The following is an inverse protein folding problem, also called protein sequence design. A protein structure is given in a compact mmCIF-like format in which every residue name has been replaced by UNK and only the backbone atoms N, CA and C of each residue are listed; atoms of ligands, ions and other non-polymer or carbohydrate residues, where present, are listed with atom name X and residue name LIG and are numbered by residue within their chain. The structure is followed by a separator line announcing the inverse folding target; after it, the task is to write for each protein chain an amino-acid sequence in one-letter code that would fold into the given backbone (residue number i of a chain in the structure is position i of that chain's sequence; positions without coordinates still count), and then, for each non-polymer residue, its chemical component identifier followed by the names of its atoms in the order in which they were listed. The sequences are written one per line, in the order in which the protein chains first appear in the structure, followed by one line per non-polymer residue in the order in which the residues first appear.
data_IF_875017804466
#
_entry.id   IF_875017804466
#
_cell.length_a   1.000
_cell.length_b   1.000
_cell.length_c   1.000
_cell.angle_alpha   90.00
_cell.angle_beta   90.00
_cell.angle_gamma   90.00
#
_symmetry.space_group_name_H-M   'P 1'
#
loop_
_entity.id
_entity.type
_entity.pdbx_description
1 polymer ?
#
# COMPACT_ATOMS: atom_id res chain seq x y z
N UNK A 1 9.95 -51.41 -48.89
CA UNK A 1 9.73 -52.25 -47.81
C UNK A 1 10.85 -52.02 -47.17
N UNK A 2 10.79 -52.19 -46.00
CA UNK A 2 12.00 -52.36 -44.14
C UNK A 2 12.47 -50.90 -44.10
N UNK A 3 12.52 -50.45 -42.81
CA UNK A 3 12.19 -50.84 -41.47
C UNK A 3 12.45 -49.63 -40.95
N UNK A 4 11.27 -48.60 -40.09
CA UNK A 4 11.64 -47.43 -39.39
C UNK A 4 11.44 -48.16 -38.21
N UNK A 5 12.56 -47.90 -37.34
CA UNK A 5 13.39 -48.56 -36.07
C UNK A 5 12.56 -47.43 -35.32
N UNK A 6 11.58 -48.35 -34.03
CA UNK A 6 10.78 -48.06 -33.00
C UNK A 6 11.76 -47.79 -32.41
N UNK A 7 12.11 -46.47 -31.82
CA UNK A 7 12.78 -45.92 -30.50
C UNK A 7 11.91 -45.89 -29.44
N UNK A 8 11.45 -47.03 -28.67
CA UNK A 8 10.25 -46.75 -27.64
C UNK A 8 10.84 -46.39 -26.15
N UNK A 9 9.80 -45.35 -25.92
CA UNK A 9 10.12 -44.88 -24.37
C UNK A 9 10.56 -46.02 -23.40
N UNK A 10 11.46 -44.96 -22.37
CA UNK A 10 11.58 -45.48 -21.09
C UNK A 10 12.54 -44.66 -20.03
N UNK A 11 12.66 -44.31 -19.05
CA UNK A 11 13.00 -43.73 -17.93
C UNK A 11 13.42 -42.25 -18.32
N UNK A 12 12.14 -41.39 -17.12
CA UNK A 12 12.08 -41.50 -15.89
C UNK A 12 13.13 -40.77 -14.80
N UNK A 13 13.19 -39.75 -13.82
CA UNK A 13 13.70 -39.64 -13.22
C UNK A 13 14.57 -38.00 -13.31
N UNK A 14 14.17 -37.68 -12.66
CA UNK A 14 14.54 -36.11 -11.96
C UNK A 14 14.65 -34.66 -13.03
N UNK A 15 13.63 -33.95 -13.12
CA UNK A 15 13.70 -32.70 -12.36
C UNK A 15 12.20 -32.76 -11.84
N UNK A 16 11.62 -33.18 -10.44
CA UNK A 16 10.60 -32.09 -9.58
C UNK A 16 11.01 -30.98 -9.25
N UNK A 17 9.89 -29.79 -9.18
CA UNK A 17 10.14 -28.51 -8.67
C UNK A 17 10.96 -27.47 -9.66
N UNK A 18 10.01 -26.90 -10.59
CA UNK A 18 9.65 -25.69 -10.97
C UNK A 18 8.70 -25.15 -10.96
N UNK A 19 8.17 -25.21 -9.65
CA UNK A 19 6.76 -24.70 -9.46
C UNK A 19 6.61 -23.96 -8.36
N UNK A 20 8.07 -22.64 -8.46
CA UNK A 20 8.25 -21.91 -7.28
C UNK A 20 9.01 -20.46 -8.25
N UNK A 21 8.78 -20.44 -8.97
CA UNK A 21 9.23 -19.06 -9.97
C UNK A 21 7.98 -17.83 -9.64
N UNK A 22 6.55 -18.54 -9.13
CA UNK A 22 6.13 -17.01 -8.50
C UNK A 22 7.09 -16.34 -7.90
N UNK A 23 7.74 -15.61 -8.01
CA UNK A 23 8.46 -14.69 -7.28
C UNK A 23 7.29 -13.55 -6.82
N UNK A 24 6.22 -14.04 -5.99
CA UNK A 24 5.95 -13.24 -5.02
C UNK A 24 6.30 -12.19 -4.17
N UNK A 25 6.99 -11.45 -4.79
CA UNK A 25 7.55 -9.80 -3.87
C UNK A 25 6.74 -9.53 -3.12
N UNK A 26 6.04 -10.21 -1.91
CA UNK A 26 5.03 -9.80 -1.08
C UNK A 26 5.45 -9.31 0.30
N UNK A 27 7.00 -8.32 0.04
CA UNK A 27 7.20 -7.54 1.16
C UNK A 27 8.60 -6.81 0.95
N UNK A 28 8.12 -6.26 -0.31
CA UNK A 28 9.16 -4.66 -0.47
C UNK A 28 8.44 -3.29 -0.95
N UNK A 29 7.11 -3.20 -0.98
CA UNK A 29 6.62 -1.75 -0.79
C UNK A 29 6.41 -1.11 0.71
N UNK A 30 7.74 -1.30 0.99
CA UNK A 30 8.12 0.06 2.13
C UNK A 30 7.71 0.84 1.35
N UNK A 31 6.85 1.74 1.70
CA UNK A 31 6.45 3.14 0.80
C UNK A 31 5.12 2.93 0.22
N UNK A 32 4.55 1.63 0.30
CA UNK A 32 2.95 1.70 -0.79
C UNK A 32 2.51 2.91 0.35
N UNK A 33 2.13 3.59 -0.73
CA UNK A 33 0.95 4.66 -0.51
C UNK A 33 -0.35 3.94 -0.64
N UNK A 34 -1.33 4.21 0.49
CA UNK A 34 -2.68 3.41 -0.15
C UNK A 34 -3.36 3.66 -0.82
N UNK A 35 -3.68 2.51 -1.80
CA UNK A 35 -4.15 2.44 -3.19
C UNK A 35 -5.21 3.74 -3.85
N UNK A 36 -4.93 4.51 -4.81
CA UNK A 36 -6.31 5.62 -4.69
C UNK A 36 -7.58 5.41 -4.49
N UNK A 37 -8.44 5.99 -4.29
CA UNK A 37 -9.87 5.72 -3.52
C UNK A 37 -10.31 4.64 -2.52
N UNK A 38 -8.96 4.29 -1.72
CA UNK A 38 -9.09 4.13 -0.45
C UNK A 38 -8.98 4.68 0.51
N UNK A 39 -9.16 3.92 2.14
CA UNK A 39 -9.12 5.00 3.42
C UNK A 39 -7.54 5.36 3.13
N UNK A 40 -7.40 6.87 3.49
CA UNK A 40 -6.28 7.01 3.16
C UNK A 40 -5.29 7.36 2.21
N UNK A 41 -6.07 6.88 1.01
CA UNK A 41 -5.69 7.16 0.25
C UNK A 41 -5.82 8.42 -0.88
N UNK A 42 -5.27 8.26 -2.16
CA UNK A 42 -5.51 9.36 -2.63
C UNK A 42 -6.96 9.53 -3.76
N UNK A 43 -7.70 10.33 -3.92
CA UNK A 43 -8.12 10.31 -4.75
C UNK A 43 -8.41 9.85 -6.33
N UNK A 44 -9.30 9.39 -6.56
CA UNK A 44 -9.42 9.09 -8.37
C UNK A 44 -9.64 10.20 -8.80
N UNK A 45 -9.14 9.93 -10.15
CA UNK A 45 -9.40 11.18 -11.32
C UNK A 45 -10.77 12.20 -11.10
N UNK A 46 -11.11 11.13 -11.03
CA UNK A 46 -12.75 12.17 -10.65
C UNK A 46 -13.29 12.94 -9.59
N UNK A 47 -12.40 12.94 -8.57
CA UNK A 47 -12.43 13.44 -6.97
C UNK A 47 -13.50 12.64 -6.75
N UNK A 48 -13.27 11.16 -6.21
CA UNK A 48 -14.33 10.56 -5.46
C UNK A 48 -13.51 9.03 -5.56
N UNK A 49 -14.30 8.65 -4.04
CA UNK A 49 -13.57 7.29 -3.91
C UNK A 49 -14.33 6.26 -3.80
N UNK A 50 -13.89 5.20 -4.11
CA UNK A 50 -14.00 4.00 -4.43
C UNK A 50 -15.32 2.94 -3.40
N UNK A 51 -15.62 3.76 -2.50
CA UNK A 51 -16.45 3.17 -1.59
C UNK A 51 -17.60 4.67 -1.48
N UNK A 52 -18.52 4.43 -0.86
CA UNK A 52 -19.78 5.07 -1.58
C UNK A 52 -19.84 6.07 0.17
N UNK A 53 -19.28 5.32 0.94
CA UNK A 53 -19.34 6.24 2.60
C UNK A 53 -18.40 7.29 2.61
N UNK A 54 -17.42 7.52 1.62
CA UNK A 54 -15.69 8.20 1.79
C UNK A 54 -15.78 9.14 0.55
N UNK A 55 -15.28 10.36 1.64
CA UNK A 55 -15.09 11.95 0.74
C UNK A 55 -14.13 12.51 0.33
N UNK A 56 -13.63 12.54 -0.74
CA UNK A 56 -12.31 12.80 -1.23
C UNK A 56 -12.30 14.54 -0.84
N UNK A 57 -11.31 14.70 -0.28
CA UNK A 57 -10.96 16.18 0.32
C UNK A 57 -9.84 16.66 -0.86
N UNK A 58 -10.86 17.82 -1.68
CA UNK A 58 -9.85 17.91 -2.96
C UNK A 58 -8.74 18.73 -2.61
N UNK A 59 -8.34 19.36 -1.24
CA UNK A 59 -7.63 20.11 -1.26
C UNK A 59 -6.18 19.32 -0.66
N UNK A 60 -5.98 18.55 0.13
CA UNK A 60 -5.59 17.02 0.69
C UNK A 60 -5.40 16.06 -0.47
N UNK A 61 -6.11 15.89 -1.58
CA UNK A 61 -6.42 15.06 -2.33
C UNK A 61 -6.68 13.42 -1.77
N UNK A 62 -7.04 13.39 -1.07
CA UNK A 62 -7.29 12.07 -0.19
C UNK A 62 -8.74 11.45 0.03
N UNK A 63 -9.12 10.45 0.25
CA UNK A 63 -10.01 9.95 0.66
C UNK A 63 -10.06 9.26 2.27
N UNK A 64 -11.33 9.91 2.66
CA UNK A 64 -11.57 9.60 4.38
C UNK A 64 -12.92 9.56 4.48
N UNK A 65 -13.26 8.69 5.78
CA UNK A 65 -14.80 8.32 6.03
C UNK A 65 -15.53 9.33 6.80
N UNK A 66 -16.60 9.57 6.85
CA UNK A 66 -17.26 10.50 6.97
C UNK A 66 -17.57 10.19 8.52
N UNK A 67 -17.78 9.07 8.68
CA UNK A 67 -18.08 8.22 10.21
C UNK A 67 -17.20 8.18 10.83
N UNK A 68 -15.98 7.93 10.20
CA UNK A 68 -14.81 7.53 11.06
C UNK A 68 -13.66 8.29 10.43
N UNK A 69 -13.23 9.15 10.57
CA UNK A 69 -12.19 10.05 9.41
C UNK A 69 -10.83 9.27 9.61
N UNK A 70 -10.31 8.67 10.81
CA UNK A 70 -9.09 7.94 10.88
C UNK A 70 -9.37 6.30 10.53
N UNK A 71 -10.03 6.20 9.91
CA UNK A 71 -10.27 4.90 9.46
C UNK A 71 -9.28 4.60 8.36
N UNK A 72 -8.32 3.73 8.40
CA UNK A 72 -7.11 3.93 7.58
C UNK A 72 -6.25 4.87 7.60
N UNK A 73 -6.30 5.53 8.08
CA UNK A 73 -5.16 6.68 8.00
C UNK A 73 -4.24 6.11 9.19
N UNK A 74 -2.99 5.92 8.88
CA UNK A 74 -1.96 5.37 9.76
C UNK A 74 -0.74 6.62 9.74
N UNK A 75 -1.02 7.76 9.64
CA UNK A 75 0.13 8.83 9.50
C UNK A 75 1.68 8.69 9.45
N UNK A 76 1.84 7.03 8.43
CA UNK A 76 2.88 7.02 8.19
C UNK A 76 3.99 5.64 9.27
N UNK A 77 2.97 5.83 10.36
CA UNK A 77 3.22 4.51 12.17
C UNK A 77 4.17 5.76 12.44
N UNK A 78 4.12 7.13 12.33
CA UNK A 78 4.99 8.28 13.14
C UNK A 78 4.44 9.40 13.52
N UNK A 79 3.20 9.21 13.59
CA UNK A 79 2.52 10.13 14.00
C UNK A 79 1.09 9.20 14.86
N UNK A 80 -0.24 10.51 15.11
CA UNK A 80 -1.47 10.00 15.40
C UNK A 80 -2.30 10.27 14.47
N UNK A 81 -3.44 10.01 14.28
CA UNK A 81 -4.55 10.43 13.63
C UNK A 81 -5.18 10.88 14.92
N UNK A 82 -5.42 12.33 14.50
CA UNK A 82 -7.07 13.33 15.42
C UNK A 82 -7.74 13.82 14.21
N UNK A 83 -9.48 13.56 14.72
CA UNK A 83 -10.13 14.22 13.93
C UNK A 83 -10.23 15.80 14.40
N UNK A 84 -10.29 16.94 13.01
CA UNK A 84 -10.50 18.15 13.25
C UNK A 84 -11.63 19.12 13.81
N UNK A 85 -11.81 19.14 14.71
CA UNK A 85 -13.39 19.62 15.36
C UNK A 85 -13.76 20.70 14.64
N UNK A 86 -13.18 21.18 14.27
CA UNK A 86 -14.27 22.34 12.88
C UNK A 86 -14.71 21.79 11.28
N UNK A 87 -13.45 21.19 11.04
CA UNK A 87 -13.42 20.32 9.49
C UNK A 87 -13.87 19.15 9.38
N UNK A 88 -13.69 18.13 10.65
CA UNK A 88 -14.38 16.95 10.48
C UNK A 88 -13.01 16.10 10.00
N UNK A 89 -12.24 16.59 9.63
CA UNK A 89 -11.45 15.61 8.63
C UNK A 89 -10.39 15.16 9.34
N UNK A 90 -9.43 14.02 8.74
CA UNK A 90 -8.26 13.13 9.43
C UNK A 90 -7.44 14.16 9.91
N UNK A 91 -6.25 14.40 10.67
CA UNK A 91 -5.23 15.37 10.65
C UNK A 91 -4.27 13.86 11.32
N UNK A 92 -3.02 14.43 10.93
CA UNK A 92 -1.72 13.79 11.19
C UNK A 92 -0.93 14.46 11.97
N UNK A 93 -0.96 14.12 13.99
CA UNK A 93 0.03 14.85 14.74
C UNK A 93 1.18 14.01 15.05
N UNK A 94 1.95 14.85 13.96
CA UNK A 94 3.41 13.69 13.84
C UNK A 94 4.33 13.82 15.28
N UNK A 95 4.83 12.56 15.20
CA UNK A 95 6.14 12.23 16.23
C UNK A 95 7.65 13.31 16.18
N UNK A 96 8.13 14.07 16.90
CA UNK A 96 9.27 14.75 16.94
C UNK A 96 10.03 14.02 16.14
N UNK A 97 10.60 15.22 15.39
CA UNK A 97 11.42 14.53 14.07
C UNK A 97 10.63 14.27 13.11
N UNK A 98 9.09 14.21 12.58
CA UNK A 98 8.28 13.88 11.45
C UNK A 98 7.74 14.98 11.11
N UNK A 99 7.17 15.46 10.06
CA UNK A 99 6.41 16.64 9.40
C UNK A 99 5.66 15.97 8.49
N UNK A 100 4.02 16.71 8.50
CA UNK A 100 3.37 15.99 7.30
C UNK A 100 3.33 17.65 6.20
N UNK A 101 4.55 17.66 6.48
CA UNK A 101 4.35 19.17 4.99
C UNK A 101 4.36 18.73 3.93
N UNK A 102 4.68 17.80 3.51
CA UNK A 102 5.09 17.32 1.81
C UNK A 102 3.52 16.73 1.74
N UNK A 103 3.11 15.85 2.65
CA UNK A 103 1.73 14.93 2.64
C UNK A 103 0.86 15.07 3.91
N UNK A 104 -0.19 15.47 3.80
CA UNK A 104 -1.06 16.18 4.71
C UNK A 104 -1.31 14.76 5.77
N UNK A 105 -1.93 13.86 5.08
CA UNK A 105 -1.99 12.61 6.01
C UNK A 105 -0.63 11.32 6.10
N UNK A 106 0.39 11.94 6.58
CA UNK A 106 1.59 10.72 6.26
C UNK A 106 2.70 11.53 6.75
N UNK A 107 3.11 11.19 8.17
CA UNK A 107 4.10 11.71 8.66
C UNK A 107 6.16 11.34 8.02
N UNK A 108 6.67 11.97 7.47
CA UNK A 108 7.97 12.31 6.80
C UNK A 108 8.67 12.29 8.04
N UNK A 109 9.90 11.40 7.84
CA UNK A 109 10.96 12.00 8.41
C UNK A 109 11.88 12.75 7.93
N UNK A 110 12.78 13.04 7.66
CA UNK A 110 14.17 13.87 7.34
C UNK A 110 14.51 12.80 6.55
N UNK A 111 14.58 13.62 5.07
CA UNK A 111 15.77 12.46 4.33
C UNK A 111 16.22 11.79 4.68
N UNK A 112 17.00 10.66 5.07
CA UNK A 112 17.65 9.34 5.53
C UNK A 112 17.42 8.34 6.72
N UNK A 113 16.34 8.58 7.42
CA UNK A 113 15.58 8.01 8.61
C UNK A 113 14.99 6.92 7.64
N UNK A 114 15.57 6.06 7.36
CA UNK A 114 15.29 4.65 6.70
C UNK A 114 14.57 4.43 7.99
N UNK A 115 13.26 3.97 8.37
CA UNK A 115 13.03 3.45 9.73
C UNK A 115 13.18 1.65 9.77
N UNK A 116 14.38 1.70 10.06
CA UNK A 116 14.88 0.64 11.12
C UNK A 116 13.67 0.29 12.31
N UNK A 117 12.40 0.32 12.41
CA UNK A 117 11.81 -0.05 13.43
C UNK A 117 12.47 -1.28 13.88
N UNK A 118 12.87 -1.60 15.16
CA UNK A 118 13.11 -2.42 15.81
C UNK A 118 11.72 -3.13 16.57
N UNK A 119 11.06 -3.82 16.34
CA UNK A 119 9.63 -4.25 17.49
C UNK A 119 10.45 -5.72 17.59
#
# INVERSE_FOLDING_TARGET
MKRRTKIRRLASLCFAFALSAGCYSGAEEEGKEPPPGYPGGWCLETLTCYEAAWICDKEGLYCYNYEDPCEGVHCGWHGACVVDQETRKPECVCEAGYSNEMYSLYCAGPAGVTGAGTF
#
